data_IF_116308834995
#
_entry.id   IF_116308834995
#
_cell.length_a   1.000
_cell.length_b   1.000
_cell.length_c   1.000
_cell.angle_alpha   90.00
_cell.angle_beta   90.00
_cell.angle_gamma   90.00
#
_symmetry.space_group_name_H-M   'P 1'
#
loop_
_entity.id
_entity.type
_entity.pdbx_description
1 polymer ?
#
# COMPACT_ATOMS: atom_id res chain seq x y z
N UNK A 1 17.80 28.58 26.12
CA UNK A 1 17.63 27.31 26.24
C UNK A 1 16.68 26.77 25.34
N UNK A 2 17.58 26.49 23.90
CA UNK A 2 16.27 25.93 23.02
C UNK A 2 15.79 24.60 23.26
N UNK A 3 14.35 24.48 23.84
CA UNK A 3 14.29 23.02 23.99
C UNK A 3 14.76 21.95 22.62
N UNK A 4 15.44 20.73 23.25
CA UNK A 4 15.45 20.08 22.03
C UNK A 4 13.99 19.47 21.30
N UNK A 5 13.82 19.49 19.85
CA UNK A 5 12.71 19.64 19.26
C UNK A 5 12.11 18.09 20.02
N UNK A 6 10.99 17.91 20.00
CA UNK A 6 10.28 17.14 20.14
C UNK A 6 9.85 16.19 19.23
N UNK A 7 9.53 14.85 19.65
CA UNK A 7 9.20 14.00 18.21
C UNK A 7 7.40 14.73 17.62
N UNK A 8 8.04 14.62 16.31
CA UNK A 8 6.83 15.11 15.70
C UNK A 8 5.59 13.62 14.82
N UNK A 9 4.06 13.68 14.29
CA UNK A 9 3.36 12.98 13.94
C UNK A 9 4.47 12.74 12.40
N UNK A 10 4.98 13.94 12.04
CA UNK A 10 5.70 13.48 10.56
C UNK A 10 6.87 12.51 10.79
N UNK A 11 7.60 12.50 12.21
CA UNK A 11 8.74 12.07 12.29
C UNK A 11 7.98 10.24 12.29
N UNK A 12 7.02 10.16 13.52
CA UNK A 12 6.41 9.26 13.68
C UNK A 12 5.76 8.39 12.23
N UNK A 13 5.32 9.01 11.83
CA UNK A 13 4.95 8.39 10.13
C UNK A 13 6.09 8.15 9.26
N UNK A 14 7.25 8.85 9.47
CA UNK A 14 8.61 8.48 9.03
C UNK A 14 8.76 7.34 9.19
N UNK A 15 9.12 6.84 10.69
CA UNK A 15 9.56 5.69 11.20
C UNK A 15 8.71 4.11 11.24
N UNK A 16 7.50 4.54 11.42
CA UNK A 16 6.50 3.79 10.45
C UNK A 16 6.95 2.74 8.96
N UNK A 17 7.08 4.00 8.08
CA UNK A 17 7.12 3.66 6.98
C UNK A 17 8.71 3.00 6.86
N UNK A 18 9.50 3.11 7.73
CA UNK A 18 11.28 2.50 7.51
C UNK A 18 11.59 1.63 8.30
N UNK A 19 10.81 1.26 9.33
CA UNK A 19 10.82 -0.11 10.16
C UNK A 19 9.76 -0.36 11.34
N UNK A 20 8.55 0.65 11.43
CA UNK A 20 7.46 0.87 12.67
C UNK A 20 6.83 -0.41 12.16
N UNK A 21 6.23 -0.13 10.61
CA UNK A 21 5.20 -0.94 10.52
C UNK A 21 5.58 -2.89 10.36
N UNK A 22 6.85 -2.82 9.94
CA UNK A 22 7.81 -4.31 9.93
C UNK A 22 7.42 -4.70 11.64
N UNK A 23 7.93 -4.08 12.34
CA UNK A 23 8.10 -4.03 14.03
C UNK A 23 6.50 -4.59 14.61
N UNK A 24 5.81 -3.88 13.90
CA UNK A 24 4.08 -3.99 14.53
C UNK A 24 4.00 -5.66 13.49
N UNK A 25 3.86 -5.69 12.53
CA UNK A 25 3.83 -7.08 11.90
C UNK A 25 4.54 -8.13 12.71
N UNK A 26 5.44 -7.88 13.12
CA UNK A 26 6.06 -8.81 14.29
C UNK A 26 5.86 -9.03 15.24
N UNK A 27 5.15 -8.09 15.60
CA UNK A 27 4.48 -7.92 17.02
C UNK A 27 3.14 -9.01 16.64
N UNK A 28 2.25 -9.32 16.13
CA UNK A 28 1.36 -9.74 15.36
C UNK A 28 1.33 -11.15 15.76
N UNK A 29 2.95 -11.32 15.26
CA UNK A 29 3.52 -13.38 15.25
C UNK A 29 3.67 -13.53 16.61
N UNK A 30 3.96 -13.20 17.71
CA UNK A 30 4.34 -12.69 18.88
C UNK A 30 3.02 -13.08 19.91
N UNK A 31 2.07 -12.77 19.73
CA UNK A 31 0.71 -12.94 20.01
C UNK A 31 -0.59 -13.54 19.51
N UNK A 32 -1.32 -14.34 20.54
CA UNK A 32 -2.12 -15.27 20.36
C UNK A 32 -3.01 -14.67 19.62
N UNK A 33 -3.25 -13.50 20.18
CA UNK A 33 -4.73 -13.01 19.54
C UNK A 33 -4.31 -12.28 17.93
N UNK A 34 -5.15 -11.95 16.98
CA UNK A 34 -5.61 -11.68 15.57
C UNK A 34 -5.51 -9.96 15.87
N UNK A 35 -4.80 -9.53 15.39
CA UNK A 35 -4.25 -8.27 16.02
C UNK A 35 -5.09 -7.36 14.62
N UNK A 36 -6.17 -6.55 14.97
CA UNK A 36 -6.72 -5.40 13.90
C UNK A 36 -6.30 -4.33 13.87
N UNK A 37 -5.59 -3.39 14.58
CA UNK A 37 -5.49 -1.75 14.67
C UNK A 37 -4.21 -1.36 15.66
N UNK A 38 -3.49 -0.73 15.40
CA UNK A 38 -2.39 -0.29 16.37
C UNK A 38 -2.71 1.33 16.44
N UNK A 39 -2.25 1.27 17.53
CA UNK A 39 -2.19 3.29 17.74
C UNK A 39 -1.00 3.44 18.44
N UNK A 40 -0.04 4.59 17.41
CA UNK A 40 1.07 4.82 18.53
C UNK A 40 0.87 6.60 18.69
N UNK A 41 1.45 6.69 20.23
CA UNK A 41 0.74 8.14 20.91
C UNK A 41 2.36 8.70 20.98
N UNK A 42 2.53 9.87 19.68
CA UNK A 42 3.85 10.53 19.28
C UNK A 42 4.51 11.01 20.94
N UNK A 43 3.60 11.74 21.58
CA UNK A 43 4.03 12.32 22.62
C UNK A 43 5.15 11.36 23.67
N UNK A 44 4.87 10.08 23.75
CA UNK A 44 5.25 8.55 24.86
C UNK A 44 5.70 7.84 24.20
N UNK A 45 5.61 7.58 22.95
CA UNK A 45 6.27 6.29 22.38
C UNK A 45 5.52 5.26 22.32
N UNK A 46 4.55 5.46 23.18
CA UNK A 46 3.79 3.90 23.61
C UNK A 46 2.84 3.60 22.40
N UNK A 47 2.54 2.46 22.05
CA UNK A 47 2.34 1.65 21.03
C UNK A 47 0.75 0.93 21.59
N UNK A 48 -0.40 0.97 21.30
CA UNK A 48 -1.16 0.04 21.96
C UNK A 48 -1.95 -1.11 20.69
N UNK A 49 -1.83 -2.26 20.95
CA UNK A 49 -2.25 -3.32 19.73
C UNK A 49 -3.68 -3.54 20.46
N UNK A 50 -4.44 -3.60 19.20
CA UNK A 50 -5.85 -3.79 19.39
C UNK A 50 -6.71 -5.13 19.03
N UNK A 51 -6.46 -6.67 19.76
CA UNK A 51 -7.33 -7.71 18.85
C UNK A 51 -8.53 -6.92 18.14
N UNK A 52 -8.65 -8.00 17.17
CA UNK A 52 -10.02 -8.41 16.59
C UNK A 52 -11.27 -8.38 17.58
N UNK A 53 -12.36 -7.66 17.79
CA UNK A 53 -13.38 -7.82 18.32
C UNK A 53 -14.38 -9.18 17.92
N UNK A 54 -15.05 -9.67 19.14
CA UNK A 54 -15.88 -10.47 19.11
C UNK A 54 -15.48 -12.23 19.14
N UNK A 55 -14.10 -12.07 20.01
CA UNK A 55 -13.67 -13.34 20.19
C UNK A 55 -13.83 -13.83 21.83
N UNK A 56 -14.59 -12.54 22.90
CA UNK A 56 -14.94 -13.01 24.33
C UNK A 56 -14.44 -11.22 25.02
N UNK A 57 -15.20 -11.79 26.28
CA UNK A 57 -14.80 -11.02 27.28
C UNK A 57 -13.11 -11.10 27.53
N UNK A 58 -12.61 -10.34 27.19
CA UNK A 58 -11.10 -10.01 27.11
C UNK A 58 -10.23 -8.82 25.54
N UNK A 59 -11.01 -8.46 25.24
CA UNK A 59 -10.53 -7.58 24.28
C UNK A 59 -9.98 -6.25 24.30
N UNK A 60 -8.91 -6.29 25.53
CA UNK A 60 -8.53 -5.01 25.76
C UNK A 60 -7.24 -5.19 25.08
N UNK A 61 -7.01 -3.44 24.88
CA UNK A 61 -5.64 -3.24 24.25
C UNK A 61 -4.13 -3.93 24.94
N UNK A 62 -3.28 -4.28 24.46
CA UNK A 62 -2.02 -4.84 24.85
C UNK A 62 -1.27 -3.49 24.31
N UNK A 63 0.07 -3.35 25.94
CA UNK A 63 0.89 -2.00 25.40
C UNK A 63 1.59 -2.40 25.54
N UNK A 64 2.43 -1.54 25.00
CA UNK A 64 4.33 -1.68 24.58
C UNK A 64 4.68 -0.68 24.37
N UNK A 65 5.96 0.18 24.94
CA UNK A 65 7.12 0.84 24.09
C UNK A 65 7.37 0.54 23.11
N UNK A 66 7.47 1.49 21.88
CA UNK A 66 8.20 1.54 20.43
C UNK A 66 9.73 1.07 20.32
N UNK A 67 10.05 1.13 21.82
CA UNK A 67 11.31 0.62 21.76
C UNK A 67 11.43 -1.16 21.92
N UNK A 68 10.31 -1.67 22.75
CA UNK A 68 10.14 -2.91 23.00
C UNK A 68 9.86 -3.82 21.81
N UNK A 69 9.63 -3.56 20.60
CA UNK A 69 8.92 -4.08 19.56
C UNK A 69 9.88 -4.75 18.91
N UNK A 70 9.42 -5.95 18.30
CA UNK A 70 10.46 -6.80 18.01
C UNK A 70 11.52 -6.16 16.91
N UNK A 71 12.49 -6.80 16.01
CA UNK A 71 13.55 -6.22 15.65
C UNK A 71 13.07 -6.46 14.25
N UNK A 72 12.71 -5.37 13.33
CA UNK A 72 12.12 -5.57 11.68
C UNK A 72 12.80 -6.89 10.90
N UNK A 73 12.00 -8.02 11.12
CA UNK A 73 12.34 -9.07 10.44
C UNK A 73 10.87 -9.29 9.73
N UNK A 74 10.94 -9.40 8.09
CA UNK A 74 9.91 -10.06 7.41
C UNK A 74 9.52 -8.85 6.74
N UNK A 75 7.99 -8.61 6.13
CA UNK A 75 7.47 -7.36 5.77
C UNK A 75 6.88 -6.93 6.51
N UNK A 76 6.15 -5.74 5.74
CA UNK A 76 4.58 -5.09 6.72
C UNK A 76 3.35 -5.84 6.70
N UNK A 77 3.44 -6.85 5.84
CA UNK A 77 2.43 -7.49 5.48
C UNK A 77 1.20 -6.46 4.55
N UNK A 78 0.06 -6.00 4.78
CA UNK A 78 -1.25 -5.80 4.84
C UNK A 78 -1.21 -4.44 5.67
N UNK A 79 -0.28 -4.00 6.46
CA UNK A 79 -0.81 -2.71 7.30
C UNK A 79 -0.72 -1.22 6.57
N UNK A 80 -1.33 -0.93 7.28
CA UNK A 80 -1.38 0.36 6.31
C UNK A 80 -2.02 2.09 7.55
N UNK A 81 -0.87 3.19 7.69
CA UNK A 81 -1.56 3.97 8.08
C UNK A 81 -2.85 4.82 7.95
N UNK A 82 -3.74 4.94 8.83
CA UNK A 82 -4.77 5.34 8.21
C UNK A 82 -5.06 7.24 8.57
N UNK A 83 -4.43 7.59 9.69
CA UNK A 83 -4.49 8.94 9.85
C UNK A 83 -3.91 8.91 11.27
N UNK A 84 -4.38 10.07 11.90
CA UNK A 84 -3.64 10.85 13.33
C UNK A 84 -5.43 10.89 14.30
N UNK A 85 -5.41 10.63 15.37
CA UNK A 85 -6.18 9.99 16.14
C UNK A 85 -6.57 11.63 16.38
N UNK A 86 -7.64 12.40 17.17
CA UNK A 86 -8.25 13.32 18.13
C UNK A 86 -7.64 13.16 19.27
N UNK A 87 -7.02 11.63 19.67
CA UNK A 87 -5.92 11.64 20.68
C UNK A 87 -4.35 12.10 20.72
N UNK A 88 -4.31 12.81 19.40
CA UNK A 88 -2.42 12.87 18.74
C UNK A 88 -1.78 11.10 19.04
N UNK A 89 -2.92 10.21 18.23
CA UNK A 89 -1.56 8.75 18.32
C UNK A 89 -2.07 9.02 16.42
N UNK A 90 -0.77 8.33 15.89
CA UNK A 90 -0.63 7.75 14.58
C UNK A 90 -1.56 6.03 14.55
N UNK A 91 -3.15 6.41 13.88
CA UNK A 91 -3.42 5.18 13.73
C UNK A 91 -3.21 4.13 12.88
N UNK A 92 -2.51 3.03 12.82
CA UNK A 92 -2.67 1.72 11.84
C UNK A 92 -3.34 0.41 11.77
N UNK A 93 -3.85 0.04 10.90
CA UNK A 93 -5.04 -1.05 10.86
C UNK A 93 -4.33 -2.11 9.60
N UNK A 94 -4.39 -3.40 10.40
CA UNK A 94 -4.19 -4.51 9.63
C UNK A 94 -5.63 -5.27 8.82
N UNK A 95 -4.97 -5.01 7.27
CA UNK A 95 -5.74 -4.87 6.28
C UNK A 95 -6.08 -6.92 6.38
N UNK A 96 -5.24 -7.54 6.98
CA UNK A 96 -5.16 -8.89 6.77
C UNK A 96 -6.68 -9.66 7.86
N UNK A 97 -6.81 -8.64 8.55
CA UNK A 97 -7.75 -8.60 9.50
C UNK A 97 -9.03 -8.21 9.22
N UNK A 98 -9.54 -7.63 8.67
CA UNK A 98 -10.31 -7.37 7.98
C UNK A 98 -10.45 -7.33 6.56
N UNK A 99 -10.84 -8.40 6.34
CA UNK A 99 -11.20 -8.81 4.74
C UNK A 99 -11.86 -8.23 3.79
N UNK A 100 -13.40 -7.31 4.48
CA UNK A 100 -14.11 -6.72 3.54
C UNK A 100 -14.55 -5.03 4.48
N UNK A 101 -13.42 -4.00 3.96
CA UNK A 101 -13.39 -2.62 4.30
C UNK A 101 -13.95 -2.04 3.71
N UNK A 102 -14.68 -0.81 3.82
CA UNK A 102 -14.76 0.57 2.70
C UNK A 102 -14.36 1.21 3.35
N UNK A 103 -14.22 2.19 2.25
CA UNK A 103 -13.80 4.00 2.57
C UNK A 103 -15.14 4.84 1.88
N UNK A 104 -15.67 5.46 2.78
CA UNK A 104 -16.79 6.39 2.46
C UNK A 104 -16.55 7.85 2.61
N UNK A 105 -17.11 8.40 1.53
CA UNK A 105 -16.26 9.64 1.40
C UNK A 105 -17.02 11.05 -0.15
N UNK A 106 -17.24 11.82 -0.14
CA UNK A 106 -17.39 12.59 -1.41
C UNK A 106 -16.43 12.24 -2.92
N UNK A 107 -15.17 12.24 -2.38
CA UNK A 107 -13.79 11.60 -2.93
C UNK A 107 -13.08 10.56 -2.29
N UNK A 108 -13.13 9.26 -2.39
CA UNK A 108 -12.88 8.67 -1.50
C UNK A 108 -11.09 7.94 -1.79
N UNK A 109 -11.00 8.37 -3.43
CA UNK A 109 -9.85 7.97 -4.00
C UNK A 109 -8.57 8.93 -3.29
N UNK A 110 -8.32 9.90 -3.16
CA UNK A 110 -7.10 10.36 -2.17
C UNK A 110 -6.90 9.17 -1.01
N UNK A 111 -8.02 8.76 0.16
CA UNK A 111 -7.57 8.13 0.66
C UNK A 111 -6.90 6.90 -0.02
N UNK A 112 -8.11 6.25 -0.79
CA UNK A 112 -7.30 4.86 -1.52
C UNK A 112 -6.15 5.05 -1.82
N UNK A 113 -5.42 6.09 -2.70
CA UNK A 113 -4.22 5.86 -2.91
C UNK A 113 -3.22 6.29 -1.65
N UNK A 114 -3.17 6.63 -0.71
CA UNK A 114 -2.79 6.90 0.32
C UNK A 114 -2.66 5.14 0.61
N UNK A 115 -3.50 4.74 0.88
CA UNK A 115 -3.14 3.17 1.03
C UNK A 115 -2.65 2.39 0.36
N UNK A 116 -2.86 2.63 -1.13
CA UNK A 116 -2.25 1.77 -2.49
C UNK A 116 -0.73 2.32 -2.27
N UNK A 117 -0.06 3.52 -1.90
CA UNK A 117 0.68 3.59 -2.08
C UNK A 117 1.63 3.23 -1.04
N UNK A 118 1.03 2.97 0.22
CA UNK A 118 1.72 2.00 1.23
C UNK A 118 2.29 0.79 0.99
N UNK A 119 1.11 0.26 0.94
CA UNK A 119 1.00 -1.13 0.74
C UNK A 119 2.13 -1.60 -0.62
N UNK A 120 2.00 -1.08 -1.62
CA UNK A 120 2.98 -1.17 -2.17
C UNK A 120 4.43 -0.95 -2.40
N UNK A 121 4.95 -0.65 -1.09
CA UNK A 121 5.78 -0.27 -0.54
C UNK A 121 6.70 -1.72 0.27
N UNK A 122 5.29 -2.56 0.25
CA UNK A 122 5.96 -4.18 0.71
C UNK A 122 5.80 -5.21 -0.67
N UNK A 123 7.27 -5.67 -1.05
CA UNK A 123 7.25 -6.11 -2.42
C UNK A 123 6.35 -7.74 -2.62
N UNK A 124 5.91 -8.03 -1.60
CA UNK A 124 5.17 -9.48 -1.50
C UNK A 124 3.63 -8.57 -2.00
N UNK A 125 3.18 -7.97 -1.77
CA UNK A 125 1.95 -6.86 -1.88
C UNK A 125 2.05 -6.99 -3.76
N UNK A 126 0.59 -7.32 -4.02
CA UNK A 126 -0.27 -7.45 -5.49
C UNK A 126 -1.55 -6.47 -4.87
N UNK A 127 -2.13 -6.20 -6.03
CA UNK A 127 -3.17 -4.88 -5.75
C UNK A 127 -4.19 -5.38 -7.66
N UNK A 128 -5.35 -5.74 -7.40
CA UNK A 128 -6.33 -5.56 -8.39
C UNK A 128 -7.33 -4.80 -8.41
N UNK A 129 -7.34 -3.88 -9.22
CA UNK A 129 -8.35 -3.17 -9.11
C UNK A 129 -9.41 -2.56 -10.47
N UNK A 130 -10.74 -2.34 -10.07
CA UNK A 130 -11.72 -2.00 -11.34
C UNK A 130 -11.28 -0.54 -11.59
N UNK A 131 -10.28 0.56 -10.61
CA UNK A 131 -10.42 1.72 -11.18
C UNK A 131 -8.67 2.11 -12.00
N UNK A 132 -8.58 2.87 -12.68
CA UNK A 132 -7.42 3.72 -13.08
C UNK A 132 -7.55 4.55 -12.56
N UNK A 133 -8.21 5.36 -11.65
CA UNK A 133 -7.67 6.35 -10.72
C UNK A 133 -6.99 6.04 -9.49
N UNK A 134 -6.55 4.47 -8.99
CA UNK A 134 -6.13 3.99 -8.12
C UNK A 134 -4.55 3.25 -8.63
N UNK A 135 -4.77 2.97 -9.78
CA UNK A 135 -3.47 2.40 -10.23
C UNK A 135 -2.05 3.66 -10.51
N UNK A 136 -1.14 3.48 -9.79
CA UNK A 136 -0.12 4.11 -9.81
C UNK A 136 0.79 3.88 -11.39
N UNK A 137 1.02 4.47 -12.06
CA UNK A 137 1.48 3.88 -13.17
C UNK A 137 2.46 2.61 -13.61
N UNK A 138 2.06 2.03 -14.44
CA UNK A 138 2.50 0.58 -14.81
C UNK A 138 3.27 -0.16 -14.05
N UNK A 139 3.05 -0.56 -12.63
CA UNK A 139 3.56 -1.16 -11.63
C UNK A 139 3.11 -2.49 -11.81
N UNK A 140 3.94 -3.45 -12.07
CA UNK A 140 2.96 -5.16 -12.86
C UNK A 140 2.40 -6.12 -11.24
N UNK A 141 2.60 -5.01 -10.34
CA UNK A 141 1.86 -5.30 -8.66
C UNK A 141 0.57 -4.80 -8.56
N UNK A 142 0.18 -3.25 -9.10
CA UNK A 142 -0.63 -3.00 -9.22
C UNK A 142 -1.45 -2.98 -10.56
N UNK A 143 -2.76 -3.59 -10.77
CA UNK A 143 -3.36 -3.55 -11.89
C UNK A 143 -4.63 -3.49 -11.80
N UNK A 144 -5.28 -2.83 -13.50
CA UNK A 144 -6.26 -2.80 -13.41
C UNK A 144 -7.03 -3.51 -14.18
N UNK A 145 -8.35 -4.28 -13.63
CA UNK A 145 -8.66 -5.68 -13.80
C UNK A 145 -10.20 -5.60 -14.09
N UNK A 146 -11.45 -5.90 -15.13
CA UNK A 146 -12.66 -5.91 -14.94
C UNK A 146 -13.14 -7.14 -13.39
N UNK A 147 -13.61 -6.45 -12.67
CA UNK A 147 -14.24 -7.48 -11.49
C UNK A 147 -15.91 -7.38 -11.98
N UNK A 148 -16.28 -8.67 -11.69
CA UNK A 148 -17.71 -8.74 -12.44
C UNK A 148 -18.85 -8.21 -11.15
N UNK A 149 -20.07 -7.60 -11.48
CA UNK A 149 -20.82 -7.31 -9.81
C UNK A 149 -20.73 -6.81 -8.96
N UNK A 150 -19.96 -5.67 -9.29
CA UNK A 150 -19.33 -4.19 -8.53
C UNK A 150 -19.95 -3.34 -9.35
N UNK A 151 -20.98 -2.11 -8.78
CA UNK A 151 -21.20 -0.69 -9.08
C UNK A 151 -20.06 0.29 -8.56
N UNK A 152 -19.90 -0.20 -7.82
CA UNK A 152 -18.92 0.64 -6.97
C UNK A 152 -17.00 0.17 -6.96
N UNK A 153 -16.33 1.19 -7.24
CA UNK A 153 -15.06 0.96 -7.27
C UNK A 153 -14.43 -0.36 -6.21
N UNK A 154 -13.86 -1.12 -6.82
CA UNK A 154 -13.01 -2.40 -5.72
C UNK A 154 -11.72 -2.14 -5.96
N UNK A 155 -10.95 -2.70 -4.59
CA UNK A 155 -9.47 -3.18 -4.24
C UNK A 155 -9.01 -3.83 -3.83
N UNK A 156 -8.62 -5.43 -4.38
CA UNK A 156 -8.43 -6.27 -3.82
C UNK A 156 -6.75 -6.09 -3.56
N UNK A 157 -6.37 -6.31 -2.03
CA UNK A 157 -4.90 -6.49 -1.86
C UNK A 157 -4.95 -7.78 -1.48
N UNK A 158 -3.83 -8.35 -2.07
CA UNK A 158 -3.22 -10.02 -1.74
C UNK A 158 -1.72 -9.87 -1.81
N UNK A 159 -1.59 -10.06 0.04
CA UNK A 159 0.00 -10.56 0.06
C UNK A 159 0.36 -11.85 -0.01
N UNK A 160 0.41 -12.32 -0.64
CA UNK A 160 0.32 -14.39 -0.96
C UNK A 160 -0.15 -14.82 0.63
N UNK A 161 -0.99 -14.51 1.10
CA UNK A 161 -1.68 -14.91 2.14
C UNK A 161 -3.23 -15.24 2.24
N UNK A 162 -3.89 -16.13 1.58
CA UNK A 162 -5.27 -15.81 1.38
C UNK A 162 -5.69 -16.31 2.76
N UNK A 163 -6.81 -15.28 3.19
CA UNK A 163 -7.72 -14.77 2.03
C UNK A 163 -7.26 -12.88 2.32
N UNK A 164 -7.74 -12.85 0.30
CA UNK A 164 -6.95 -11.40 0.02
C UNK A 164 -8.07 -10.36 0.80
N UNK A 165 -7.75 -9.26 0.83
CA UNK A 165 -8.54 -8.13 1.41
C UNK A 165 -9.10 -7.32 0.48
N UNK A 166 -10.37 -7.14 0.62
CA UNK A 166 -11.60 -6.10 -0.31
C UNK A 166 -11.45 -4.86 0.06
N UNK A 167 -11.10 -3.55 -0.13
CA UNK A 167 -11.44 -2.44 -0.15
C UNK A 167 -12.75 -2.10 -0.89
N UNK A 168 -13.72 -1.45 -0.77
CA UNK A 168 -14.72 -0.91 -1.48
C UNK A 168 -14.93 0.38 -1.14
N UNK A 169 -14.88 1.37 -2.35
CA UNK A 169 -15.48 2.40 -2.50
C UNK A 169 -16.44 3.06 -2.31
N UNK A 170 -17.06 3.91 -1.53
CA UNK A 170 -18.71 4.05 -1.74
C UNK A 170 -19.45 3.13 -1.84
N UNK A 171 -19.60 1.84 -1.08
CA UNK A 171 -20.88 0.56 -0.93
C UNK A 171 -22.18 1.48 -0.82
N UNK A 172 -22.76 0.94 -1.90
CA UNK A 172 -24.11 1.16 -1.67
C UNK A 172 -24.70 0.64 0.44
N UNK A 173 -23.67 -0.01 1.06
CA UNK A 173 -24.41 -0.43 2.21
C UNK A 173 -22.78 -0.68 2.91
N UNK A 174 -22.73 0.49 3.91
CA UNK A 174 -21.71 0.20 4.77
C UNK A 174 -21.40 -1.37 5.50
N UNK A 175 -19.82 -1.75 5.55
CA UNK A 175 -19.87 -3.34 6.54
C UNK A 175 -19.46 -2.51 7.81
N UNK A 176 -19.22 -3.65 8.52
CA UNK A 176 -18.54 -3.54 10.13
C UNK A 176 -17.66 -2.81 10.21
N UNK A 177 -16.43 -3.25 8.88
CA UNK A 177 -15.06 -2.45 8.92
C UNK A 177 -15.22 -1.29 7.86
N UNK A 178 -15.12 0.15 7.93
CA UNK A 178 -15.09 0.83 7.20
C UNK A 178 -14.70 1.90 7.83
N UNK A 179 -14.05 3.02 6.69
CA UNK A 179 -13.64 4.45 7.38
C UNK A 179 -14.30 5.52 6.18
N UNK A 180 -14.89 6.23 7.33
CA UNK A 180 -15.72 7.59 6.83
C UNK A 180 -15.15 8.68 7.00
N UNK A 181 -14.81 9.85 5.90
CA UNK A 181 -14.08 10.89 5.89
C UNK A 181 -14.73 12.20 5.28
N UNK A 182 -14.60 13.00 6.28
CA UNK A 182 -15.02 13.97 6.08
C UNK A 182 -14.32 15.06 4.96
N UNK A 183 -15.25 16.07 4.53
CA UNK A 183 -14.81 16.92 4.06
C UNK A 183 -14.05 17.98 4.23
N UNK A 184 -13.44 18.39 5.48
CA UNK A 184 -12.29 18.55 6.38
C UNK A 184 -11.13 18.05 6.23
N UNK A 185 -11.06 16.80 5.90
CA UNK A 185 -10.21 15.64 5.80
C UNK A 185 -9.79 15.08 7.40
N UNK A 186 -10.94 15.25 8.27
CA UNK A 186 -11.30 14.33 9.27
C UNK A 186 -11.99 13.33 9.30
N UNK A 187 -11.89 12.17 10.40
CA UNK A 187 -12.76 11.16 9.73
C UNK A 187 -12.98 9.95 10.79
N UNK A 188 -13.76 9.14 10.28
CA UNK A 188 -13.85 7.96 11.84
C UNK A 188 -13.76 6.49 10.84
N UNK A 189 -12.52 5.81 12.13
CA UNK A 189 -12.30 4.46 11.98
C UNK A 189 -13.11 3.63 12.46
N UNK A 190 -14.28 2.74 11.81
CA UNK A 190 -14.84 1.60 12.66
C UNK A 190 -13.90 0.28 11.88
N UNK A 191 -13.68 -0.79 13.24
CA UNK A 191 -13.43 -2.15 13.28
C UNK A 191 -14.20 -2.90 13.90
N UNK A 192 -15.09 -3.62 13.26
CA UNK A 192 -16.33 -4.11 14.10
C UNK A 192 -17.04 -2.96 15.68
N UNK A 193 -16.67 -3.26 16.39
CA UNK A 193 -17.18 -2.67 17.10
C UNK A 193 -16.27 -1.43 17.87
N UNK A 194 -14.85 -1.25 17.16
CA UNK A 194 -13.84 -0.13 17.73
C UNK A 194 -14.30 0.73 16.46
N UNK A 195 -13.76 1.98 17.17
CA UNK A 195 -14.00 2.94 16.51
C UNK A 195 -13.01 4.06 17.41
N UNK A 196 -12.17 5.28 16.07
CA UNK A 196 -11.27 6.07 16.29
C UNK A 196 -11.91 7.28 15.45
N UNK A 197 -11.89 8.50 16.43
CA UNK A 197 -12.37 9.55 15.58
C UNK A 197 -10.44 9.93 15.20
N UNK A 198 -10.62 10.37 13.76
CA UNK A 198 -9.55 11.02 12.99
C UNK A 198 -9.62 12.59 13.26
N UNK A 199 -8.15 13.24 13.93
CA UNK A 199 -8.23 14.29 13.61
C UNK A 199 -7.59 14.99 11.71
N UNK A 200 -7.41 14.56 11.38
CA UNK A 200 -6.65 13.59 10.15
C UNK A 200 -6.51 12.47 9.65
N UNK A 201 -6.85 12.38 8.39
CA UNK A 201 -7.13 10.86 7.63
C UNK A 201 -5.44 11.51 6.68
N UNK A 202 -5.25 10.17 6.46
CA UNK A 202 -3.89 9.77 5.54
C UNK A 202 -4.59 10.00 4.11
N UNK A 203 -4.16 11.17 3.09
CA UNK A 203 -4.24 11.36 1.84
C UNK A 203 -3.52 11.19 1.00
N UNK A 204 -3.78 11.24 -0.38
CA UNK A 204 -2.75 11.76 -1.36
C UNK A 204 -3.49 12.33 -2.45
N UNK A 205 -3.40 13.43 -2.60
CA UNK A 205 -4.30 14.79 -3.51
C UNK A 205 -3.51 14.28 -5.09
N UNK A 206 -4.53 14.88 -5.92
CA UNK A 206 -4.51 14.56 -7.16
C UNK A 206 -3.10 15.13 -7.90
N UNK A 207 -2.52 16.30 -7.61
CA UNK A 207 -1.43 16.68 -7.60
C UNK A 207 -0.38 15.63 -7.08
N UNK A 208 -0.10 15.37 -5.85
CA UNK A 208 0.90 14.14 -5.76
C UNK A 208 0.82 12.98 -6.38
N UNK A 209 -0.50 12.61 -6.67
CA UNK A 209 -0.17 11.31 -7.12
C UNK A 209 0.10 11.58 -8.39
N UNK A 210 -0.03 12.58 -9.34
CA UNK A 210 -0.22 12.39 -10.36
C UNK A 210 1.97 12.52 -10.50
N UNK A 211 2.30 13.64 -9.92
CA UNK A 211 3.80 13.54 -9.66
C UNK A 211 4.33 12.38 -9.36
N UNK A 212 4.13 11.62 -8.47
CA UNK A 212 4.19 10.13 -7.83
C UNK A 212 4.05 9.36 -9.28
N UNK A 213 3.37 9.04 -9.98
CA UNK A 213 2.75 7.85 -11.05
C UNK A 213 3.71 8.61 -11.99
N UNK A 214 3.75 10.10 -12.44
CA UNK A 214 4.90 9.97 -13.56
C UNK A 214 6.45 9.46 -13.50
N UNK A 215 6.94 9.52 -12.19
CA UNK A 215 8.02 9.15 -11.76
C UNK A 215 8.07 7.75 -11.88
N UNK A 216 7.54 7.19 -11.41
CA UNK A 216 7.08 5.48 -11.76
C UNK A 216 6.93 5.33 -12.98
N UNK A 217 6.57 6.15 -13.96
CA UNK A 217 6.48 5.72 -15.15
C UNK A 217 8.19 5.89 -16.24
N UNK A 218 8.75 7.33 -15.45
CA UNK A 218 9.56 7.60 -16.11
C UNK A 218 11.02 6.66 -16.15
N UNK A 219 11.17 5.84 -14.84
CA UNK A 219 11.80 4.95 -14.45
C UNK A 219 11.96 3.51 -15.01
N UNK A 220 11.02 3.16 -15.92
CA UNK A 220 10.75 2.33 -17.58
C UNK A 220 11.39 2.85 -18.57
N UNK A 221 11.80 4.39 -19.15
CA UNK A 221 12.10 4.81 -19.97
C UNK A 221 13.93 4.63 -20.10
N UNK A 222 14.46 5.32 -18.86
CA UNK A 222 16.08 5.23 -18.44
C UNK A 222 16.40 3.85 -18.34
N UNK A 223 15.62 2.96 -18.51
CA UNK A 223 16.21 1.17 -18.38
C UNK A 223 16.51 1.07 -19.62
N UNK A 224 15.62 1.77 -20.66
CA UNK A 224 16.10 1.14 -22.21
C UNK A 224 16.57 2.03 -22.97
N UNK A 225 17.27 2.80 -22.05
CA UNK A 225 18.39 3.70 -22.62
C UNK A 225 19.83 3.60 -22.83
N UNK A 226 20.06 2.70 -21.84
CA UNK A 226 21.12 2.15 -21.48
C UNK A 226 21.84 0.93 -21.79
N UNK A 227 21.19 -0.42 -22.90
CA UNK A 227 21.15 -1.17 -22.97
C UNK A 227 21.69 -2.03 -24.11
N UNK A 228 22.23 -1.10 -25.14
CA UNK A 228 22.70 -1.41 -26.47
C UNK A 228 24.06 -1.33 -27.40
N UNK A 229 25.39 -2.15 -27.19
CA UNK A 229 26.07 -2.21 -27.27
C UNK A 229 26.40 -2.25 -28.90
N UNK A 230 26.93 -1.42 -30.20
CA UNK A 230 26.64 -1.39 -31.22
C UNK A 230 26.86 -2.62 -32.25
N UNK A 231 26.13 -3.81 -32.66
CA UNK A 231 26.82 -4.79 -33.03
C UNK A 231 27.51 -4.84 -34.00
N UNK A 232 28.67 -5.62 -34.42
CA UNK A 232 29.56 -5.04 -35.06
C UNK A 232 29.10 -5.36 -36.83
N UNK A 233 29.61 -4.31 -37.38
CA UNK A 233 29.12 -4.30 -39.03
C UNK A 233 29.63 -5.67 -39.36
N UNK A 234 28.77 -6.40 -40.39
CA UNK A 234 29.08 -7.33 -41.15
C UNK A 234 29.73 -6.93 -42.53
N UNK A 235 30.79 -6.88 -42.68
CA UNK A 235 31.09 -6.49 -44.38
C UNK A 235 30.65 -7.17 -44.90
N UNK A 236 29.87 -6.80 -46.13
CA UNK A 236 29.53 -8.39 -47.21
C UNK A 236 31.02 -8.34 -48.27
N UNK A 237 31.26 -9.52 -48.37
CA UNK A 237 32.40 -9.89 -49.20
C UNK A 237 32.50 -9.73 -50.95
N UNK A 238 33.27 -9.24 -51.20
CA UNK A 238 33.27 -8.92 -52.78
C UNK A 238 33.02 -10.00 -53.79
N UNK A 239 32.58 -9.67 -54.87
CA UNK A 239 31.85 -10.71 -55.45
C UNK A 239 32.98 -11.61 -56.90
N UNK A 240 32.72 -12.63 -56.59
CA UNK A 240 33.22 -13.87 -57.27
C UNK A 240 32.75 -14.10 -59.40
N UNK A 241 33.21 -13.65 -59.97
CA UNK A 241 33.36 -14.23 -61.37
C UNK A 241 32.71 -14.46 -61.97
N UNK A 242 31.36 -14.68 -62.38
CA UNK A 242 30.88 -15.61 -63.62
C UNK A 242 31.39 -15.88 -64.74
N UNK A 243 31.76 -17.33 -65.06
CA UNK A 243 31.91 -17.48 -66.44
C UNK A 243 31.50 -19.06 -66.46
N UNK A 244 31.43 -19.52 -67.79
CA UNK A 244 30.40 -20.22 -68.10
C UNK A 244 30.39 -21.56 -68.82
N UNK A 245 29.12 -21.88 -68.92
CA UNK A 245 28.48 -23.26 -69.72
C UNK A 245 28.84 -24.41 -69.79
N UNK A 246 27.61 -24.91 -69.76
CA UNK A 246 27.45 -26.07 -70.81
C UNK A 246 25.90 -26.40 -70.68
N UNK A 247 25.30 -26.38 -72.47
CA UNK A 247 24.33 -26.95 -72.47
C UNK A 247 24.58 -28.31 -73.39
N UNK A 248 23.66 -29.47 -72.75
CA UNK A 248 23.96 -30.56 -73.61
C UNK A 248 21.85 -30.69 -73.72
N UNK A 249 22.09 -30.54 -75.32
CA UNK A 249 20.72 -31.46 -76.30
C UNK A 249 21.59 -32.75 -76.67
N UNK A 250 20.70 -33.62 -77.24
CA UNK A 250 19.53 -33.64 -78.01
C UNK A 250 18.42 -34.02 -77.27
#
# INVERSE_FOLDING_TARGET
MTDPGGVTVADTVRWLHGEGLVRLAGLAERTPDLLAAYTIDVATGTVNAYPVTGAGAGSAAMTFAADDLPDPVGTARRLVVVGVTSSQAVLVVDLAASLAISITSARPEPAARSWVLQLLLNPEVTITTNSAELTPASDPRCRTSFIPGSSATIVNVDDMQPPLTTITLNPATDGPDHLDVGPDGTGEMYLGTRFWQLHQVMTVGDEAWSAISARLSGTADDAVASGQPPGPAVSAPPGRVSAPGVVTGP
#
